data_IF_006653174315
#
_entry.id   IF_006653174315
#
_cell.length_a   1.000
_cell.length_b   1.000
_cell.length_c   1.000
_cell.angle_alpha   90.00
_cell.angle_beta   90.00
_cell.angle_gamma   90.00
#
_symmetry.space_group_name_H-M   'P 1'
#
loop_
_entity.id
_entity.type
_entity.pdbx_description
1 polymer ?
#
# COMPACT_ATOMS: atom_id res chain seq x y z
N UNK A 1 2.68 9.45 31.68
CA UNK A 1 3.72 10.66 31.77
C UNK A 1 3.05 11.96 32.36
N UNK A 2 3.79 12.51 33.17
CA UNK A 2 3.77 13.79 33.69
C UNK A 2 3.69 14.99 32.61
N UNK A 3 3.29 16.54 33.26
CA UNK A 3 3.66 17.37 31.96
C UNK A 3 5.28 17.97 31.39
N UNK A 4 5.86 17.75 32.57
CA UNK A 4 7.17 17.81 32.40
C UNK A 4 7.83 16.97 31.50
N UNK A 5 7.43 16.03 31.61
CA UNK A 5 7.87 14.60 30.54
C UNK A 5 7.66 14.37 29.10
N UNK A 6 6.50 15.31 28.70
CA UNK A 6 6.16 15.76 27.86
C UNK A 6 6.48 16.61 26.61
N UNK A 7 8.01 15.74 26.17
CA UNK A 7 8.86 16.58 25.13
C UNK A 7 9.43 15.99 24.25
N UNK A 8 9.46 16.53 23.23
CA UNK A 8 10.64 15.77 22.00
C UNK A 8 12.10 15.43 22.69
N UNK A 9 12.73 15.72 23.51
CA UNK A 9 13.60 14.47 23.99
C UNK A 9 13.32 13.62 25.00
N UNK A 10 12.17 12.83 25.33
CA UNK A 10 11.60 11.89 25.62
C UNK A 10 11.52 10.80 25.27
N UNK A 11 12.47 10.15 24.68
CA UNK A 11 11.95 8.59 23.50
C UNK A 11 10.87 7.72 23.76
N UNK A 12 10.47 7.65 25.03
CA UNK A 12 9.40 6.92 25.43
C UNK A 12 8.31 7.65 25.39
N UNK A 13 8.05 8.94 25.15
CA UNK A 13 6.51 9.22 24.97
C UNK A 13 5.75 9.52 23.17
N UNK A 14 4.90 9.17 22.95
CA UNK A 14 4.89 9.21 21.95
C UNK A 14 4.32 10.08 21.05
N UNK A 15 4.99 10.85 20.02
CA UNK A 15 4.16 12.23 19.14
C UNK A 15 3.50 12.37 19.37
N UNK A 16 2.20 11.62 19.13
CA UNK A 16 0.98 12.08 18.81
C UNK A 16 0.27 12.79 20.41
N UNK A 17 1.01 11.90 21.48
CA UNK A 17 1.05 12.80 22.68
C UNK A 17 1.96 14.23 22.99
N UNK A 18 2.68 14.32 22.52
CA UNK A 18 3.68 15.56 22.58
C UNK A 18 2.82 16.50 21.58
N UNK A 19 2.21 15.91 20.47
CA UNK A 19 1.74 17.11 19.16
C UNK A 19 -0.24 17.71 19.98
N UNK A 20 -0.97 16.97 20.56
CA UNK A 20 -1.76 16.74 21.29
C UNK A 20 -1.30 17.54 22.48
N UNK A 21 -0.65 17.49 23.60
CA UNK A 21 -0.02 18.42 24.16
C UNK A 21 0.05 19.77 24.05
N UNK A 22 1.46 19.64 23.21
CA UNK A 22 1.56 21.41 22.19
C UNK A 22 0.22 21.65 21.61
N UNK A 23 -0.44 21.11 21.16
CA UNK A 23 -1.65 21.74 20.71
C UNK A 23 -2.57 21.94 21.16
N UNK A 24 -2.18 21.86 22.60
CA UNK A 24 -4.04 22.30 23.48
C UNK A 24 -4.77 21.88 23.43
N UNK A 25 -4.32 20.50 22.84
CA UNK A 25 -5.90 19.52 22.90
C UNK A 25 -6.23 18.30 23.78
N UNK A 26 -4.89 18.52 24.69
CA UNK A 26 -5.48 17.69 25.74
C UNK A 26 -4.27 18.64 27.32
N UNK A 27 -4.84 18.41 28.10
CA UNK A 27 -4.55 19.29 29.67
C UNK A 27 -4.02 18.28 30.44
N UNK A 28 -4.08 18.62 31.50
CA UNK A 28 -3.68 17.43 32.58
C UNK A 28 -4.57 18.18 33.76
N UNK A 29 -5.29 17.21 34.23
CA UNK A 29 -6.00 17.35 35.27
C UNK A 29 -5.78 18.05 36.34
N UNK A 30 -5.13 18.30 36.87
CA UNK A 30 -4.26 18.72 38.09
C UNK A 30 -2.45 19.37 37.23
N UNK A 31 -2.16 20.48 37.93
CA UNK A 31 -0.78 20.59 37.82
C UNK A 31 0.07 18.94 38.49
N UNK A 32 1.14 19.15 37.49
CA UNK A 32 1.84 17.69 37.91
C UNK A 32 1.02 16.56 37.72
N UNK A 33 0.15 16.19 37.52
CA UNK A 33 -0.85 14.74 37.05
C UNK A 33 -0.34 14.04 35.68
N UNK A 34 -0.55 12.78 35.73
CA UNK A 34 0.09 12.03 34.79
C UNK A 34 -1.48 11.19 33.70
N UNK A 35 -2.48 11.74 34.39
CA UNK A 35 -3.87 12.04 34.06
C UNK A 35 -4.39 13.33 33.15
N UNK A 36 -4.70 12.90 32.29
CA UNK A 36 -5.24 14.24 31.04
C UNK A 36 -6.69 14.00 30.44
N UNK A 37 -7.34 15.37 30.24
CA UNK A 37 -8.14 16.02 30.01
C UNK A 37 -8.44 16.25 28.78
N UNK A 38 -9.17 15.65 27.61
CA UNK A 38 -9.23 15.96 26.37
C UNK A 38 -9.85 17.39 25.94
N UNK A 39 -9.78 18.32 24.77
CA UNK A 39 -10.19 20.13 24.98
C UNK A 39 -11.34 19.68 24.65
N UNK A 40 -12.26 20.51 25.80
CA UNK A 40 -13.08 20.59 26.40
C UNK A 40 -14.59 20.58 25.33
N UNK A 41 -14.70 20.97 24.22
CA UNK A 41 -15.36 21.34 23.53
C UNK A 41 -15.81 19.89 22.39
N UNK A 42 -16.82 19.63 21.29
CA UNK A 42 -16.82 18.35 20.89
C UNK A 42 -16.79 18.45 19.76
N UNK A 43 -15.97 17.21 18.80
CA UNK A 43 -15.65 17.82 17.46
C UNK A 43 -17.22 17.87 16.67
N UNK A 44 -17.05 19.04 16.00
CA UNK A 44 -18.60 18.93 15.45
C UNK A 44 -18.19 18.22 13.26
N UNK A 45 -16.71 18.73 13.55
CA UNK A 45 -16.42 18.15 12.10
C UNK A 45 -15.53 17.88 11.70
N UNK A 46 -14.84 16.87 10.94
CA UNK A 46 -13.45 16.32 10.86
C UNK A 46 -13.31 16.36 9.44
N UNK A 47 -11.98 16.43 8.68
CA UNK A 47 -11.86 16.62 7.28
C UNK A 47 -10.66 15.99 7.00
N UNK A 48 -10.33 15.15 6.58
CA UNK A 48 -8.99 14.65 5.83
C UNK A 48 -8.25 14.44 4.05
N UNK A 49 -7.00 14.97 3.92
CA UNK A 49 -6.89 15.68 2.86
C UNK A 49 -5.53 14.42 2.81
N UNK A 50 -5.25 13.73 1.52
CA UNK A 50 -3.74 13.14 1.56
C UNK A 50 -3.40 13.58 -0.09
N UNK A 51 -2.18 13.90 -0.27
CA UNK A 51 -1.72 13.43 -1.31
C UNK A 51 -0.68 12.74 -1.73
N UNK A 52 -0.20 11.44 -2.14
CA UNK A 52 0.48 10.52 -2.78
C UNK A 52 1.55 11.11 -3.67
N UNK A 53 2.64 10.65 -3.75
CA UNK A 53 3.46 10.77 -4.88
C UNK A 53 4.99 9.54 -4.88
N UNK A 54 4.86 9.17 -6.04
CA UNK A 54 6.29 8.40 -6.15
C UNK A 54 6.14 7.24 -6.87
N UNK A 55 7.15 6.46 -7.05
CA UNK A 55 7.86 5.53 -8.29
C UNK A 55 8.32 4.11 -7.10
N UNK A 56 7.59 3.25 -8.27
CA UNK A 56 9.05 2.25 -8.36
C UNK A 56 9.59 1.64 -9.51
N UNK A 57 11.34 1.75 -9.91
CA UNK A 57 11.42 1.49 -11.03
C UNK A 57 12.41 0.04 -10.59
N UNK A 58 12.15 -0.97 -12.28
CA UNK A 58 12.91 -2.18 -11.49
C UNK A 58 13.73 -2.45 -12.93
N UNK A 59 15.12 -2.60 -12.78
CA UNK A 59 15.94 -3.12 -13.96
C UNK A 59 16.04 -4.37 -13.89
N UNK A 60 15.68 -5.17 -15.31
CA UNK A 60 15.45 -6.50 -15.13
C UNK A 60 17.05 -7.21 -15.99
N UNK A 61 17.46 -8.15 -15.75
CA UNK A 61 18.87 -8.81 -16.43
C UNK A 61 17.94 -9.89 -16.55
N UNK A 62 17.90 -10.72 -17.76
CA UNK A 62 17.03 -11.65 -17.70
C UNK A 62 18.16 -12.91 -18.89
N UNK A 63 18.01 -13.89 -18.72
CA UNK A 63 18.86 -15.15 -19.82
C UNK A 63 17.89 -16.36 -19.92
N UNK A 64 17.50 -16.60 -21.57
CA UNK A 64 16.32 -17.44 -21.94
C UNK A 64 17.33 -18.59 -22.99
N UNK A 65 17.07 -19.33 -22.97
CA UNK A 65 16.67 -20.56 -23.56
C UNK A 65 15.39 -21.50 -24.16
N UNK A 66 15.63 -21.95 -25.35
CA UNK A 66 14.67 -22.80 -25.86
C UNK A 66 15.84 -24.11 -26.31
N UNK A 67 15.17 -24.88 -25.54
CA UNK A 67 15.68 -26.47 -25.59
C UNK A 67 15.25 -27.08 -26.53
N UNK A 68 15.37 -27.81 -27.58
CA UNK A 68 14.60 -28.99 -28.37
C UNK A 68 13.24 -28.39 -29.51
N UNK A 69 12.65 -27.08 -29.40
CA UNK A 69 11.66 -26.31 -29.68
C UNK A 69 10.54 -26.64 -28.88
N UNK A 70 10.79 -27.44 -27.79
CA UNK A 70 9.76 -27.72 -26.81
C UNK A 70 9.59 -27.03 -25.44
N UNK A 71 10.67 -26.71 -25.22
CA UNK A 71 10.86 -26.29 -23.80
C UNK A 71 11.71 -24.83 -23.81
N UNK A 72 11.52 -24.26 -23.47
CA UNK A 72 12.14 -22.67 -22.85
C UNK A 72 12.17 -22.53 -21.34
N UNK A 73 13.31 -22.25 -21.16
CA UNK A 73 13.65 -21.81 -19.95
C UNK A 73 14.50 -20.64 -19.61
N UNK A 74 13.82 -19.69 -18.50
CA UNK A 74 14.40 -18.37 -18.02
C UNK A 74 14.56 -18.17 -16.84
N UNK A 75 15.79 -17.52 -16.20
CA UNK A 75 16.03 -17.20 -15.64
C UNK A 75 16.18 -15.51 -15.40
N UNK A 76 16.27 -14.52 -14.49
CA UNK A 76 16.22 -13.23 -14.17
C UNK A 76 16.32 -13.02 -13.10
N UNK A 77 17.13 -11.40 -12.82
CA UNK A 77 17.61 -10.76 -11.54
C UNK A 77 16.91 -9.35 -12.09
N UNK A 78 15.59 -9.20 -11.37
CA UNK A 78 15.07 -7.36 -10.79
C UNK A 78 16.18 -7.07 -10.00
N UNK A 79 16.34 -5.73 -9.89
CA UNK A 79 17.05 -4.43 -9.31
C UNK A 79 15.74 -3.48 -8.75
N UNK A 80 15.78 -3.26 -8.03
CA UNK A 80 14.32 -2.18 -7.88
C UNK A 80 14.79 -0.93 -7.23
N UNK A 81 14.43 -0.19 -7.17
CA UNK A 81 14.67 1.36 -6.52
C UNK A 81 12.57 1.72 -6.02
N UNK A 82 13.10 2.15 -4.89
CA UNK A 82 11.50 2.67 -4.26
C UNK A 82 11.84 4.07 -4.14
N UNK A 83 10.55 4.87 -4.20
CA UNK A 83 10.65 6.41 -3.88
C UNK A 83 9.29 6.84 -3.69
N UNK A 84 8.86 6.82 -2.07
CA UNK A 84 7.77 7.45 -2.10
C UNK A 84 7.44 8.63 -0.66
N UNK A 85 5.91 9.26 -1.79
CA UNK A 85 6.06 10.61 -0.60
C UNK A 85 4.62 10.77 0.06
N UNK A 86 3.93 10.75 0.98
CA UNK A 86 2.96 10.79 2.00
C UNK A 86 2.94 12.54 2.45
N UNK A 87 2.25 13.11 2.04
CA UNK A 87 1.51 14.23 3.07
C UNK A 87 0.23 14.28 3.21
N UNK A 88 -0.02 14.10 4.38
CA UNK A 88 -1.61 13.79 5.21
C UNK A 88 -1.80 15.09 6.11
N UNK A 89 -3.41 15.21 6.03
CA UNK A 89 -3.88 16.57 7.00
C UNK A 89 -5.36 15.75 7.60
N UNK A 90 -5.59 15.99 8.85
CA UNK A 90 -6.25 15.86 9.61
C UNK A 90 -6.91 16.69 10.27
N UNK A 91 -7.95 17.21 9.99
CA UNK A 91 -8.52 18.23 10.78
C UNK A 91 -9.59 18.42 11.35
N UNK A 92 -10.16 19.24 12.45
CA UNK A 92 -11.08 18.85 13.66
C UNK A 92 -11.43 20.30 13.59
N UNK A 93 -12.50 20.34 13.67
CA UNK A 93 -13.41 21.89 14.02
C UNK A 93 -13.98 21.58 15.23
N UNK A 94 -14.12 22.11 16.03
CA UNK A 94 -14.93 22.17 17.45
C UNK A 94 -15.85 22.87 17.74
N UNK A 95 -17.09 23.14 18.59
CA UNK A 95 -18.25 23.07 18.61
C UNK A 95 -18.40 24.77 18.70
N UNK A 96 -17.31 25.47 19.67
CA UNK A 96 -16.79 26.57 20.16
C UNK A 96 -16.23 27.75 19.24
N UNK A 97 -16.24 26.88 17.45
CA UNK A 97 -15.79 27.72 16.52
C UNK A 97 -13.79 27.51 16.45
N UNK A 98 -13.34 26.80 17.24
CA UNK A 98 -11.33 26.28 17.29
C UNK A 98 -11.44 25.41 16.50
N UNK A 99 -10.27 25.02 15.96
CA UNK A 99 -10.02 24.23 15.01
C UNK A 99 -7.98 23.47 15.20
N UNK A 100 -8.40 22.48 15.02
CA UNK A 100 -7.18 21.56 15.34
C UNK A 100 -6.70 21.20 13.59
N UNK A 101 -5.37 21.25 13.10
CA UNK A 101 -5.10 20.63 11.56
C UNK A 101 -3.72 19.32 12.21
N UNK A 102 -3.70 18.36 12.08
CA UNK A 102 -2.29 17.83 12.55
C UNK A 102 -2.29 17.43 11.04
N UNK A 103 -1.11 17.67 10.76
CA UNK A 103 -0.02 17.35 9.37
C UNK A 103 1.29 16.27 9.32
N UNK A 104 1.00 15.58 8.61
CA UNK A 104 2.15 14.50 8.35
C UNK A 104 2.83 14.71 7.44
N UNK A 105 4.10 14.22 7.20
CA UNK A 105 5.38 14.12 5.81
C UNK A 105 5.91 12.43 6.25
N UNK A 106 5.54 11.93 5.14
CA UNK A 106 5.93 10.89 5.56
C UNK A 106 7.07 10.62 3.71
N UNK A 107 8.74 9.95 4.11
CA UNK A 107 9.25 9.62 2.98
C UNK A 107 9.74 8.50 3.16
N UNK A 108 9.32 7.56 2.26
CA UNK A 108 10.01 6.42 2.24
C UNK A 108 11.24 6.38 0.62
N UNK A 109 12.21 5.86 0.91
CA UNK A 109 13.16 5.29 -0.13
C UNK A 109 13.46 4.10 0.38
N UNK A 110 13.92 3.32 -0.92
CA UNK A 110 14.91 1.72 -0.61
C UNK A 110 15.37 1.25 -2.31
N UNK A 111 16.31 0.26 -1.89
CA UNK A 111 16.49 -0.52 -2.64
C UNK A 111 16.32 -1.83 -2.63
N UNK A 112 16.32 -2.89 -3.42
CA UNK A 112 16.10 -4.18 -3.28
C UNK A 112 16.30 -5.06 -4.41
N UNK A 113 16.27 -6.17 -4.65
CA UNK A 113 16.56 -7.31 -5.97
C UNK A 113 16.15 -8.40 -5.19
N UNK A 114 15.52 -9.01 -6.48
CA UNK A 114 14.33 -10.37 -6.28
C UNK A 114 15.06 -11.36 -7.55
N UNK A 115 14.81 -12.68 -7.70
CA UNK A 115 15.12 -13.82 -8.69
C UNK A 115 14.05 -14.41 -9.21
N UNK A 116 13.73 -14.44 -10.78
CA UNK A 116 12.73 -14.82 -11.65
C UNK A 116 13.06 -16.24 -12.18
N UNK A 117 12.46 -17.26 -12.21
CA UNK A 117 12.61 -18.55 -12.84
C UNK A 117 11.56 -18.81 -13.56
N UNK A 118 11.38 -19.55 -14.69
CA UNK A 118 10.14 -19.80 -15.52
C UNK A 118 10.56 -20.74 -16.20
N UNK A 119 9.30 -21.32 -16.64
CA UNK A 119 9.08 -21.85 -17.88
C UNK A 119 8.05 -21.96 -18.65
N UNK A 120 8.04 -22.37 -20.28
CA UNK A 120 6.89 -22.03 -21.13
C UNK A 120 7.60 -23.51 -21.56
N UNK A 121 6.68 -24.79 -22.02
CA UNK A 121 6.40 -26.09 -22.18
C UNK A 121 5.16 -25.69 -24.09
N UNK A 122 5.87 -25.92 -24.92
CA UNK A 122 4.92 -26.36 -26.34
C UNK A 122 4.44 -28.04 -26.56
N UNK A 123 3.45 -28.47 -25.84
CA UNK A 123 3.53 -30.08 -25.85
C UNK A 123 2.75 -30.07 -27.20
N UNK A 124 2.18 -29.69 -28.06
CA UNK A 124 1.81 -29.69 -29.48
C UNK A 124 2.15 -28.17 -30.20
N UNK A 125 1.34 -27.77 -31.39
CA UNK A 125 1.89 -26.82 -32.12
C UNK A 125 0.46 -25.36 -31.46
N UNK A 126 -0.46 -25.76 -31.53
CA UNK A 126 -1.56 -24.96 -30.67
C UNK A 126 -1.76 -24.31 -29.41
N UNK A 127 -0.78 -25.94 -28.71
CA UNK A 127 -0.73 -24.84 -26.95
C UNK A 127 0.16 -24.94 -26.48
N UNK A 128 0.37 -23.87 -25.52
CA UNK A 128 1.81 -23.37 -24.65
C UNK A 128 1.32 -23.36 -23.49
N UNK A 129 2.00 -23.70 -22.15
CA UNK A 129 1.57 -24.09 -20.80
C UNK A 129 3.24 -23.35 -20.07
N UNK A 130 3.00 -22.54 -19.48
CA UNK A 130 3.99 -21.94 -18.93
C UNK A 130 3.93 -21.64 -16.79
N UNK A 131 4.55 -21.82 -17.00
CA UNK A 131 4.56 -21.62 -15.06
C UNK A 131 6.14 -20.42 -14.86
N UNK A 132 5.95 -19.49 -13.94
CA UNK A 132 7.31 -18.64 -13.00
C UNK A 132 6.73 -18.51 -11.89
N UNK A 133 7.95 -18.28 -11.28
CA UNK A 133 8.39 -17.99 -10.05
C UNK A 133 8.95 -16.87 -9.64
N UNK A 134 8.55 -16.03 -9.12
CA UNK A 134 8.91 -14.67 -8.45
C UNK A 134 9.95 -15.12 -6.54
N UNK A 135 10.85 -14.76 -6.68
CA UNK A 135 11.38 -14.84 -4.83
C UNK A 135 10.62 -13.56 -4.45
N UNK A 136 10.49 -13.11 -3.02
CA UNK A 136 10.13 -11.56 -2.39
C UNK A 136 11.37 -11.03 -3.10
N UNK A 137 11.30 -9.63 -3.22
CA UNK A 137 12.10 -8.68 -3.01
C UNK A 137 12.64 -8.30 -1.88
N UNK A 138 14.06 -8.48 -1.78
CA UNK A 138 14.53 -8.35 -0.49
C UNK A 138 15.22 -6.69 -0.46
N UNK A 139 14.27 -5.97 0.27
CA UNK A 139 14.72 -4.39 0.25
C UNK A 139 15.57 -3.85 1.84
N UNK A 140 16.25 -2.90 1.16
CA UNK A 140 17.02 -2.03 2.44
C UNK A 140 16.37 -0.71 2.03
N UNK A 141 15.48 -0.43 3.21
CA UNK A 141 14.73 0.60 3.23
C UNK A 141 14.81 1.45 4.13
N UNK A 142 14.50 3.11 3.81
CA UNK A 142 15.10 4.25 4.94
C UNK A 142 13.32 4.87 4.77
N UNK A 143 13.07 5.41 6.28
CA UNK A 143 11.75 6.22 6.28
C UNK A 143 12.00 7.08 7.14
N UNK A 144 11.27 8.44 6.75
CA UNK A 144 11.64 9.43 7.21
C UNK A 144 10.20 10.26 7.39
N UNK A 145 9.87 10.33 8.87
CA UNK A 145 8.67 11.31 9.41
C UNK A 145 8.78 12.60 10.21
N UNK A 146 8.06 13.24 9.85
CA UNK A 146 7.75 14.06 11.24
C UNK A 146 6.36 14.62 10.93
N UNK A 147 5.69 15.21 12.22
CA UNK A 147 4.24 15.44 12.06
C UNK A 147 4.06 17.26 12.78
N UNK A 148 3.07 17.78 12.18
CA UNK A 148 2.96 18.83 12.65
C UNK A 148 1.70 18.95 12.94
N UNK A 149 1.23 19.77 14.32
CA UNK A 149 0.10 20.21 14.86
C UNK A 149 -0.18 21.50 14.81
N UNK A 150 -1.10 22.29 14.23
CA UNK A 150 -1.67 23.54 14.20
C UNK A 150 -2.97 23.70 15.28
N UNK A 151 -2.85 24.07 16.26
CA UNK A 151 -4.18 24.50 16.59
C UNK A 151 -4.73 26.20 16.31
N UNK A 152 -6.30 26.22 16.48
CA UNK A 152 -6.44 28.00 16.45
C UNK A 152 -7.27 28.10 17.49
N UNK A 153 -7.49 28.80 18.40
CA UNK A 153 -8.67 29.03 19.34
C UNK A 153 -8.75 28.22 20.20
N UNK A 154 -7.30 26.93 20.32
CA UNK A 154 -7.43 25.91 20.78
C UNK A 154 -6.87 25.98 22.27
N UNK A 155 -5.82 27.14 22.49
CA UNK A 155 -5.26 27.89 23.83
C UNK A 155 -5.92 29.30 23.95
N UNK A 156 -5.91 29.27 25.70
CA UNK A 156 -6.55 30.33 26.30
C UNK A 156 -6.09 32.07 25.90
N UNK A 157 -4.60 31.37 25.98
CA UNK A 157 -3.39 32.38 26.02
C UNK A 157 -2.28 32.71 24.76
N UNK A 158 -3.37 31.97 23.45
CA UNK A 158 -2.27 31.99 21.83
C UNK A 158 -3.60 31.66 20.67
N UNK A 159 -4.02 32.69 20.50
CA UNK A 159 -4.69 32.74 19.12
C UNK A 159 -4.46 31.23 18.29
N UNK A 160 -3.21 31.08 17.67
CA UNK A 160 -2.84 30.10 16.98
C UNK A 160 -1.42 29.53 18.07
N UNK A 161 -1.40 28.46 17.70
CA UNK A 161 -0.42 27.52 18.61
C UNK A 161 -0.01 26.47 17.15
N UNK A 162 1.62 26.20 16.83
CA UNK A 162 2.24 25.59 15.70
C UNK A 162 3.23 25.00 16.43
N UNK A 163 2.93 23.70 16.36
CA UNK A 163 4.73 22.34 17.14
C UNK A 163 4.27 21.54 16.01
N UNK A 164 5.35 21.11 15.97
CA UNK A 164 6.53 20.30 14.85
C UNK A 164 7.33 19.50 16.03
N UNK A 165 7.09 18.00 15.34
CA UNK A 165 7.64 16.65 15.90
C UNK A 165 9.42 17.08 15.59
N UNK A 166 10.43 16.35 16.18
CA UNK A 166 11.73 16.33 15.41
C UNK A 166 11.22 15.08 14.16
N UNK A 167 12.47 15.22 13.05
CA UNK A 167 12.24 14.54 11.93
C UNK A 167 12.93 12.99 12.84
N UNK A 168 11.93 12.25 12.98
CA UNK A 168 12.40 10.61 12.54
C UNK A 168 13.06 9.95 11.22
N UNK A 169 13.94 9.34 11.45
CA UNK A 169 14.74 9.11 10.93
C UNK A 169 14.65 7.16 10.93
N UNK A 170 14.35 6.40 10.23
CA UNK A 170 14.75 4.23 10.24
C UNK A 170 14.77 4.26 9.39
N UNK A 171 15.96 3.18 9.21
CA UNK A 171 16.19 2.31 8.47
C UNK A 171 15.96 1.00 8.87
N UNK A 172 15.24 -0.11 7.90
CA UNK A 172 14.98 -1.35 8.01
C UNK A 172 14.64 -2.08 6.88
N UNK A 173 14.87 -3.85 7.00
CA UNK A 173 14.88 -4.33 6.21
C UNK A 173 13.48 -4.63 5.71
N UNK A 174 12.65 -5.07 4.07
CA UNK A 174 11.78 -5.16 4.06
C UNK A 174 11.23 -6.32 2.96
N UNK A 175 10.72 -7.68 3.07
CA UNK A 175 10.98 -8.64 2.04
C UNK A 175 9.39 -8.27 1.65
N UNK A 176 9.08 -8.29 0.35
CA UNK A 176 7.68 -8.05 -0.54
C UNK A 176 7.37 -9.60 -0.52
N UNK A 177 5.71 -10.10 -0.98
CA UNK A 177 5.56 -11.46 -0.96
C UNK A 177 6.49 -11.91 -2.57
N UNK A 178 6.29 -13.44 -2.35
CA UNK A 178 6.71 -14.40 -3.74
C UNK A 178 5.68 -14.26 -4.27
N UNK A 179 5.54 -14.66 -5.75
CA UNK A 179 4.88 -14.46 -6.27
C UNK A 179 5.06 -15.89 -7.60
N UNK A 180 3.99 -16.68 -7.71
CA UNK A 180 3.59 -17.65 -8.29
C UNK A 180 2.82 -17.67 -10.06
N UNK A 181 2.70 -17.99 -10.66
CA UNK A 181 2.47 -17.69 -11.82
C UNK A 181 2.20 -19.08 -12.79
N UNK A 182 1.20 -19.26 -13.66
CA UNK A 182 0.41 -20.45 -14.07
C UNK A 182 -0.57 -19.73 -15.17
N UNK A 183 0.35 -20.08 -16.47
CA UNK A 183 -0.42 -19.78 -17.88
C UNK A 183 -0.57 -20.85 -19.10
N UNK A 184 -1.60 -20.32 -19.38
CA UNK A 184 -1.99 -21.90 -20.77
C UNK A 184 -2.48 -20.68 -22.08
N UNK A 185 -1.76 -20.90 -23.06
CA UNK A 185 -1.95 -20.28 -24.50
C UNK A 185 -2.37 -21.31 -25.22
N UNK A 186 -3.77 -21.04 -26.01
CA UNK A 186 -4.34 -21.52 -27.05
C UNK A 186 -4.41 -20.62 -28.81
N UNK A 187 -3.71 -21.78 -29.50
CA UNK A 187 -3.83 -20.91 -31.07
C UNK A 187 -4.30 -21.89 -31.84
N UNK A 188 -5.35 -21.31 -32.40
CA UNK A 188 -6.75 -21.37 -32.88
C UNK A 188 -6.32 -21.06 -34.62
N UNK A 189 -6.16 -22.03 -34.84
CA UNK A 189 -5.78 -21.90 -37.32
C UNK A 189 -4.61 -20.91 -36.69
N UNK A 190 -4.91 -19.58 -38.08
CA UNK A 190 -4.63 -18.98 -38.10
C UNK A 190 -4.96 -17.42 -37.45
N UNK A 191 -6.53 -17.68 -36.98
CA UNK A 191 -7.42 -16.51 -36.53
C UNK A 191 -7.66 -16.68 -35.09
N UNK A 192 -7.01 -16.97 -34.38
CA UNK A 192 -7.75 -16.56 -33.53
C UNK A 192 -7.09 -17.44 -31.91
N UNK A 193 -6.32 -16.50 -30.81
CA UNK A 193 -5.18 -16.62 -29.63
C UNK A 193 -6.49 -16.40 -28.87
N UNK A 194 -5.96 -17.43 -27.66
CA UNK A 194 -6.51 -17.16 -26.48
C UNK A 194 -5.60 -17.62 -25.38
N UNK A 195 -5.68 -16.73 -24.18
CA UNK A 195 -4.35 -17.01 -23.28
C UNK A 195 -5.32 -16.72 -22.20
N UNK A 196 -4.93 -17.61 -20.55
CA UNK A 196 -5.58 -17.27 -19.19
C UNK A 196 -4.11 -17.85 -18.82
N UNK A 197 -4.22 -16.98 -17.50
CA UNK A 197 -3.10 -16.45 -16.40
C UNK A 197 -3.91 -16.75 -15.29
N UNK A 198 -3.00 -17.11 -14.62
CA UNK A 198 -3.29 -17.59 -13.03
C UNK A 198 -2.26 -17.41 -12.56
N UNK A 199 -2.30 -15.86 -11.53
CA UNK A 199 -0.57 -15.81 -10.58
C UNK A 199 -1.36 -15.53 -8.86
N UNK A 200 -0.37 -16.14 -8.29
CA UNK A 200 -0.44 -16.14 -6.84
C UNK A 200 0.28 -15.29 -6.09
N UNK A 201 0.12 -14.68 -5.33
CA UNK A 201 0.60 -13.80 -4.60
C UNK A 201 0.45 -14.04 -2.85
N UNK A 202 1.70 -14.58 -2.60
CA UNK A 202 1.53 -14.56 -1.01
C UNK A 202 1.76 -13.11 -0.26
N UNK A 203 0.76 -12.51 0.26
CA UNK A 203 0.97 -11.66 0.75
C UNK A 203 1.40 -11.49 2.18
N UNK A 204 1.19 -12.64 3.19
CA UNK A 204 1.26 -13.16 4.58
C UNK A 204 2.70 -13.19 4.86
N UNK A 205 3.30 -13.81 4.01
CA UNK A 205 4.65 -14.02 3.55
C UNK A 205 5.98 -12.23 3.52
N UNK A 206 4.75 -11.14 3.93
CA UNK A 206 5.39 -10.01 3.74
C UNK A 206 6.34 -10.10 5.16
N UNK A 207 7.43 -9.23 5.45
CA UNK A 207 7.75 -9.40 6.36
C UNK A 207 9.18 -8.26 6.94
N UNK A 208 8.80 -7.31 7.75
CA UNK A 208 9.69 -6.85 7.95
C UNK A 208 11.30 -6.88 9.20
N UNK A 209 12.16 -6.49 8.68
CA UNK A 209 13.39 -6.82 9.80
C UNK A 209 13.93 -5.61 10.11
N UNK A 210 14.39 -5.78 11.51
CA UNK A 210 14.84 -4.63 12.47
C UNK A 210 16.60 -4.73 12.30
N UNK A 211 17.20 -3.63 13.19
CA UNK A 211 18.45 -4.40 13.30
C UNK A 211 18.68 -5.52 14.54
N UNK A 212 19.46 -6.64 14.07
CA UNK A 212 19.73 -7.17 15.85
C UNK A 212 20.46 -6.28 16.61
N UNK A 213 19.65 -6.28 17.28
CA UNK A 213 19.74 -5.95 19.05
C UNK A 213 20.72 -6.78 19.77
N UNK A 214 21.96 -5.87 20.14
CA UNK A 214 23.10 -6.61 20.83
C UNK A 214 22.85 -7.23 22.52
N UNK A 215 21.24 -6.35 22.43
CA UNK A 215 20.55 -6.97 24.05
C UNK A 215 19.94 -8.30 24.44
N UNK A 216 20.62 -9.23 24.80
CA UNK A 216 20.22 -10.52 25.49
C UNK A 216 18.32 -11.02 25.73
N UNK A 217 18.08 -9.78 26.03
CA UNK A 217 16.49 -9.46 25.83
C UNK A 217 15.65 -8.69 25.13
N UNK A 218 16.28 -8.00 24.49
CA UNK A 218 15.14 -6.95 23.89
C UNK A 218 14.34 -7.86 23.05
N UNK A 219 13.16 -7.76 22.63
CA UNK A 219 12.12 -7.74 21.89
C UNK A 219 12.72 -7.42 20.31
N UNK A 220 12.85 -8.27 19.32
CA UNK A 220 13.16 -8.36 17.96
C UNK A 220 12.07 -6.92 17.44
N UNK A 221 12.88 -6.28 16.88
CA UNK A 221 12.22 -4.85 16.33
C UNK A 221 10.88 -5.13 15.01
N UNK A 222 10.02 -4.84 15.24
CA UNK A 222 9.25 -4.78 14.18
C UNK A 222 7.82 -6.41 14.60
N UNK A 223 8.18 -6.97 15.67
CA UNK A 223 7.51 -7.96 16.30
C UNK A 223 5.63 -7.71 16.02
N UNK A 224 5.62 -6.82 16.67
CA UNK A 224 4.09 -6.43 15.98
C UNK A 224 3.21 -6.74 14.74
N UNK A 225 3.81 -5.38 14.02
CA UNK A 225 4.11 -5.17 12.88
C UNK A 225 4.08 -6.58 11.80
N UNK A 226 5.14 -7.42 12.14
CA UNK A 226 4.85 -8.92 11.31
C UNK A 226 3.42 -9.75 11.87
N UNK A 227 2.85 -9.45 12.86
CA UNK A 227 2.15 -10.18 13.37
C UNK A 227 0.54 -9.51 13.06
N UNK A 228 0.79 -8.23 12.73
CA UNK A 228 -0.54 -7.83 12.06
C UNK A 228 -0.57 -8.13 10.69
N UNK A 229 0.10 -7.88 9.71
CA UNK A 229 0.81 -8.93 8.34
C UNK A 229 0.11 -10.11 8.76
N UNK A 230 0.63 -10.91 9.31
CA UNK A 230 0.26 -12.29 9.47
C UNK A 230 -1.48 -12.58 9.50
N UNK A 231 -1.95 -11.89 11.13
CA UNK A 231 -3.43 -11.77 10.99
C UNK A 231 -4.24 -11.10 10.08
N UNK A 232 -4.02 -10.45 9.09
CA UNK A 232 -4.70 -9.78 8.18
C UNK A 232 -4.40 -9.48 7.10
N UNK A 233 -3.13 -9.91 6.68
CA UNK A 233 -3.04 -10.30 4.74
C UNK A 233 -3.40 -11.25 4.45
N UNK A 234 -4.21 -11.32 3.28
CA UNK A 234 -4.45 -12.18 2.78
C UNK A 234 -4.22 -12.36 1.01
N UNK A 235 -3.49 -13.93 0.88
CA UNK A 235 -3.02 -14.30 -0.17
C UNK A 235 -3.82 -13.62 -1.24
N UNK A 236 -3.30 -12.92 -2.16
CA UNK A 236 -4.18 -12.61 -3.56
C UNK A 236 -4.11 -13.38 -4.80
N UNK A 237 -5.43 -13.57 -5.64
CA UNK A 237 -5.37 -14.53 -6.75
C UNK A 237 -5.97 -13.90 -7.81
N UNK A 238 -4.99 -13.38 -8.73
CA UNK A 238 -5.26 -12.51 -10.10
C UNK A 238 -5.41 -13.93 -11.09
N UNK A 239 -6.76 -13.80 -11.63
CA UNK A 239 -7.33 -14.49 -12.88
C UNK A 239 -7.30 -13.43 -13.92
N UNK A 240 -6.70 -13.68 -15.12
CA UNK A 240 -6.66 -13.28 -16.48
C UNK A 240 -6.91 -13.94 -17.33
N UNK A 241 -7.70 -13.46 -18.10
CA UNK A 241 -7.92 -13.18 -19.72
C UNK A 241 -7.97 -12.93 -20.72
N UNK A 242 -7.14 -13.32 -21.87
CA UNK A 242 -7.10 -12.35 -23.18
C UNK A 242 -7.59 -13.53 -24.17
N UNK A 243 -8.11 -12.65 -25.39
CA UNK A 243 -8.23 -13.57 -26.67
C UNK A 243 -7.70 -12.15 -27.81
N UNK A 244 -7.70 -12.46 -28.97
CA UNK A 244 -7.09 -12.18 -30.18
C UNK A 244 -8.05 -13.25 -31.39
N UNK A 245 -8.92 -12.32 -32.07
CA UNK A 245 -9.63 -12.55 -32.95
C UNK A 245 -8.60 -11.59 -34.63
N UNK A 246 -8.27 -12.28 -35.40
CA UNK A 246 -8.10 -11.63 -36.76
C UNK A 246 -8.85 -11.88 -37.53
N UNK A 247 -9.73 -10.92 -38.53
CA UNK A 247 -10.80 -11.00 -39.04
C UNK A 247 -10.01 -10.91 -40.60
N UNK A 248 -9.77 -11.24 -41.37
CA UNK A 248 -8.17 -11.18 -42.96
C UNK A 248 -7.34 -11.21 -42.10
N UNK A 249 -6.29 -10.62 -42.96
CA UNK A 249 -4.77 -10.29 -42.86
C UNK A 249 -4.75 -9.06 -42.94
N UNK A 250 -5.27 -8.08 -42.21
CA UNK A 250 -5.40 -6.93 -42.15
C UNK A 250 -6.07 -6.77 -40.60
N UNK A 251 -6.76 -7.32 -40.21
CA UNK A 251 -7.83 -6.57 -38.75
C UNK A 251 -7.82 -7.48 -38.16
N UNK A 252 -7.69 -7.00 -36.88
CA UNK A 252 -7.41 -7.50 -35.32
C UNK A 252 -8.33 -7.08 -34.35
N UNK A 253 -9.18 -7.96 -33.66
CA UNK A 253 -9.80 -7.29 -32.47
C UNK A 253 -9.27 -8.29 -31.35
N UNK A 254 -9.37 -7.03 -30.04
CA UNK A 254 -8.47 -7.70 -28.74
C UNK A 254 -9.42 -7.47 -27.07
N UNK A 255 -9.68 -8.65 -26.84
CA UNK A 255 -10.44 -8.06 -25.95
C UNK A 255 -9.70 -8.76 -24.23
N UNK A 256 -9.65 -8.27 -23.22
CA UNK A 256 -9.03 -8.44 -22.06
C UNK A 256 -9.45 -8.50 -20.76
N UNK A 257 -9.68 -9.37 -19.83
CA UNK A 257 -10.39 -9.27 -18.55
C UNK A 257 -9.07 -9.93 -17.28
N UNK A 258 -9.41 -8.91 -16.13
CA UNK A 258 -8.55 -9.09 -15.22
C UNK A 258 -8.80 -9.16 -13.50
N UNK A 259 -9.37 -10.06 -12.88
CA UNK A 259 -9.60 -9.95 -11.71
C UNK A 259 -9.02 -10.12 -10.55
N UNK A 260 -8.24 -9.58 -9.44
CA UNK A 260 -7.69 -9.60 -8.09
C UNK A 260 -8.68 -9.36 -7.35
N UNK A 261 -8.23 -10.51 -6.34
CA UNK A 261 -9.28 -10.18 -5.06
C UNK A 261 -8.25 -9.13 -4.48
N UNK A 262 -8.68 -9.16 -3.01
CA UNK A 262 -8.29 -8.53 -1.85
C UNK A 262 -7.09 -8.98 -1.13
N UNK A 263 -5.81 -8.44 -0.66
CA UNK A 263 -4.80 -8.37 -0.52
C UNK A 263 -5.04 -8.14 1.03
N UNK A 264 -6.08 -7.71 1.81
CA UNK A 264 -6.25 -7.24 3.47
C UNK A 264 -7.85 -7.74 3.76
N UNK A 265 -7.87 -8.66 4.93
CA UNK A 265 -8.79 -8.21 5.14
C UNK A 265 -10.05 -7.60 5.58
N UNK A 266 -11.26 -7.88 5.70
CA UNK A 266 -12.20 -6.86 6.04
C UNK A 266 -12.50 -5.71 7.33
N UNK A 267 -11.90 -6.37 8.36
CA UNK A 267 -11.83 -6.34 9.19
C UNK A 267 -10.44 -5.83 10.19
N UNK A 268 -9.56 -5.98 9.25
CA UNK A 268 -7.93 -5.49 9.43
C UNK A 268 -7.99 -4.12 10.04
N UNK A 269 -7.91 -3.38 11.09
CA UNK A 269 -7.07 -2.62 11.68
C UNK A 269 -5.74 -2.13 11.90
N UNK A 270 -5.16 -0.91 12.31
CA UNK A 270 -3.74 -0.20 12.31
C UNK A 270 -3.77 0.46 13.75
N UNK A 271 -3.19 0.27 14.52
CA UNK A 271 -2.96 0.78 15.81
C UNK A 271 -1.72 1.53 15.75
N UNK A 272 -1.70 2.84 16.49
CA UNK A 272 -0.02 2.76 16.78
C UNK A 272 0.35 2.54 18.30
N UNK A 273 1.81 2.34 18.16
CA UNK A 273 1.99 1.63 19.01
C UNK A 273 2.56 2.36 20.21
N UNK A 274 2.79 2.46 21.68
CA UNK A 274 2.59 3.46 22.74
C UNK A 274 3.80 4.38 22.73
N UNK A 275 5.10 4.03 22.03
CA UNK A 275 6.41 4.68 21.56
C UNK A 275 6.87 4.97 20.02
N UNK A 276 5.48 5.03 19.30
CA UNK A 276 6.05 5.49 18.06
C UNK A 276 6.29 6.64 17.94
N UNK A 277 6.85 7.15 16.83
CA UNK A 277 7.20 8.46 16.51
C UNK A 277 6.41 8.52 15.27
N UNK A 278 5.93 7.59 14.52
CA UNK A 278 4.37 8.35 13.82
C UNK A 278 3.31 8.71 13.99
N UNK A 279 2.51 9.35 13.44
CA UNK A 279 1.03 10.11 13.68
C UNK A 279 0.65 9.99 12.82
N UNK A 280 0.47 9.38 11.82
CA UNK A 280 -0.32 8.82 10.42
C UNK A 280 -1.04 7.95 11.05
N UNK A 281 -2.42 7.83 11.26
CA UNK A 281 -3.90 7.19 11.44
C UNK A 281 -4.33 6.55 10.32
N UNK A 282 -4.44 7.17 9.30
CA UNK A 282 -4.77 6.30 7.57
C UNK A 282 -4.77 5.41 7.51
N UNK A 283 -5.98 4.45 7.19
CA UNK A 283 -5.57 2.94 6.66
C UNK A 283 -6.65 3.00 5.61
N UNK A 284 -6.31 2.06 4.39
CA UNK A 284 -6.61 1.84 3.50
C UNK A 284 -6.87 0.02 3.46
N UNK A 285 -8.36 -0.16 3.02
CA UNK A 285 -8.58 -1.64 3.39
C UNK A 285 -8.82 -2.32 1.57
N UNK A 286 -7.73 -3.14 1.05
CA UNK A 286 -8.26 -3.11 -0.75
C UNK A 286 -9.39 -4.28 -0.60
N UNK A 287 -10.16 -3.61 -1.71
CA UNK A 287 -11.26 -4.57 -1.84
C UNK A 287 -11.42 -5.15 -3.22
N UNK A 288 -9.96 -5.28 -3.71
CA UNK A 288 -9.90 -6.23 -5.05
C UNK A 288 -10.24 -5.18 -6.49
N UNK A 289 -10.08 -5.75 -6.93
CA UNK A 289 -9.52 -4.67 -8.77
C UNK A 289 -9.85 -5.83 -9.62
N UNK A 290 -10.38 -4.71 -10.61
CA UNK A 290 -11.15 -5.58 -12.14
C UNK A 290 -10.75 -4.81 -13.18
N UNK A 291 -10.44 -5.52 -14.02
CA UNK A 291 -9.96 -4.69 -15.47
C UNK A 291 -10.51 -5.70 -16.73
N UNK A 292 -10.77 -4.31 -17.68
CA UNK A 292 -11.29 -5.02 -18.72
C UNK A 292 -10.96 -3.87 -19.47
N UNK A 293 -10.50 -4.66 -21.09
CA UNK A 293 -10.12 -3.72 -22.08
C UNK A 293 -10.32 -4.54 -23.30
N UNK A 294 -10.82 -3.59 -24.42
CA UNK A 294 -11.08 -4.33 -25.77
C UNK A 294 -10.16 -3.32 -26.63
N UNK A 295 -9.61 -3.62 -27.96
CA UNK A 295 -8.42 -3.34 -28.80
C UNK A 295 -8.74 -3.41 -30.21
N UNK A 296 -8.77 -2.55 -31.29
CA UNK A 296 -8.37 -2.60 -32.99
C UNK A 296 -7.09 -2.41 -33.36
N UNK A 297 -6.97 -4.04 -34.29
CA UNK A 297 -5.48 -3.19 -34.89
C UNK A 297 -6.22 -3.44 -36.37
N UNK A 298 -5.06 -2.69 -36.74
CA UNK A 298 -4.92 -2.86 -38.18
C UNK A 298 -3.46 -2.60 -38.73
N UNK A 299 -3.38 -3.63 -40.26
CA UNK A 299 -2.08 -3.61 -40.51
C UNK A 299 -1.78 -3.81 -42.25
N UNK A 300 -1.00 -3.04 -42.93
CA UNK A 300 -1.02 -2.95 -44.51
C UNK A 300 0.36 -2.44 -44.88
N UNK A 301 0.74 -3.04 -45.74
CA UNK A 301 2.08 -2.57 -46.32
C UNK A 301 3.57 -1.96 -45.37
N UNK A 302 3.70 -2.89 -44.28
CA UNK A 302 4.35 -2.44 -42.99
C UNK A 302 4.29 -1.59 -42.20
N UNK A 303 3.12 -0.58 -42.32
CA UNK A 303 2.48 0.24 -41.54
C UNK A 303 1.17 -0.53 -40.50
N UNK A 304 1.17 -0.35 -39.37
CA UNK A 304 0.28 -0.55 -38.50
C UNK A 304 -0.45 0.26 -37.22
N UNK A 305 -1.28 0.51 -37.38
CA UNK A 305 -2.50 1.07 -36.32
C UNK A 305 -2.87 0.33 -35.45
N UNK A 306 -2.68 0.31 -33.88
CA UNK A 306 -3.54 -0.74 -32.83
C UNK A 306 -4.14 0.53 -32.03
N UNK A 307 -5.20 0.32 -31.90
CA UNK A 307 -6.22 1.40 -30.86
C UNK A 307 -6.64 0.40 -29.51
N UNK A 308 -6.79 0.78 -28.75
CA UNK A 308 -7.24 -0.19 -27.36
C UNK A 308 -7.64 0.94 -26.16
N UNK A 309 -9.11 0.42 -25.55
CA UNK A 309 -9.51 1.15 -24.73
C UNK A 309 -9.39 -0.11 -23.41
N UNK A 310 -9.23 0.87 -22.41
CA UNK A 310 -8.87 -0.05 -21.06
C UNK A 310 -9.36 0.79 -19.89
N UNK A 311 -10.71 -0.27 -18.98
CA UNK A 311 -11.15 0.40 -17.86
C UNK A 311 -10.19 -0.27 -16.68
N UNK A 312 -10.25 0.13 -15.66
CA UNK A 312 -9.77 -0.54 -14.22
C UNK A 312 -10.98 0.16 -13.57
N UNK A 313 -11.07 -0.83 -12.50
CA UNK A 313 -11.45 -0.04 -10.76
C UNK A 313 -11.49 -0.87 -9.96
N UNK A 314 -11.13 -0.29 -8.90
CA UNK A 314 -10.22 -0.51 -7.63
C UNK A 314 -10.93 0.11 -6.39
N UNK A 315 -11.81 -1.05 -5.17
CA UNK A 315 -12.62 -0.52 -4.74
C UNK A 315 -11.35 -1.06 -3.20
N UNK A 316 -11.51 0.09 -2.18
CA UNK A 316 -11.32 0.41 -0.73
C UNK A 316 -11.71 0.71 -0.25
N UNK A 317 -11.64 0.02 1.31
CA UNK A 317 -12.43 1.03 2.30
C UNK A 317 -11.82 1.50 2.99
N UNK A 318 -11.93 2.90 3.56
CA UNK A 318 -10.76 3.70 4.27
C UNK A 318 -11.44 4.43 5.43
N UNK A 319 -10.14 4.37 6.21
CA UNK A 319 -10.63 4.85 7.64
C UNK A 319 -9.31 6.00 7.89
N UNK A 320 -9.92 7.14 8.37
CA UNK A 320 -9.13 8.49 8.18
C UNK A 320 -8.20 8.45 9.79
N UNK A 321 -8.73 8.10 10.80
CA UNK A 321 -8.67 7.78 12.32
C UNK A 321 -8.40 6.56 12.88
N UNK A 322 -7.58 6.04 13.83
CA UNK A 322 -7.70 5.13 14.48
C UNK A 322 -8.85 4.60 15.16
N UNK A 323 -9.20 3.81 15.69
CA UNK A 323 -10.47 3.00 16.62
C UNK A 323 -10.00 3.83 17.91
N UNK A 324 -10.43 4.28 18.83
CA UNK A 324 -10.38 4.74 19.97
C UNK A 324 -10.24 3.67 21.23
N UNK A 325 -8.93 3.59 21.72
CA UNK A 325 -9.31 2.17 22.77
C UNK A 325 -9.67 2.95 24.01
N UNK A 326 -10.47 2.05 24.34
CA UNK A 326 -11.25 1.77 25.56
C UNK A 326 -10.33 1.18 26.94
N UNK A 327 -10.11 2.36 28.17
CA UNK A 327 -10.33 1.62 29.39
C UNK A 327 -11.19 0.37 29.26
N UNK A 328 -11.07 -0.84 29.69
CA UNK A 328 -11.54 -1.79 29.75
C UNK A 328 -11.84 -1.90 31.57
N UNK A 329 -12.79 -2.56 31.78
CA UNK A 329 -13.01 -2.81 33.21
C UNK A 329 -11.96 -3.32 34.46
N UNK A 330 -10.82 -3.84 33.70
CA UNK A 330 -9.75 -4.24 34.31
C UNK A 330 -8.60 -3.15 34.29
N UNK A 331 -8.78 -2.26 34.14
CA UNK A 331 -7.89 -0.89 33.98
C UNK A 331 -6.60 -1.25 32.32
N UNK A 332 -6.72 -2.12 31.58
CA UNK A 332 -6.36 -2.42 30.47
C UNK A 332 -6.95 -1.88 29.32
N UNK A 333 -5.94 -1.27 28.42
CA UNK A 333 -6.42 -0.55 27.03
C UNK A 333 -7.07 -1.56 26.28
N UNK A 334 -7.79 -1.86 25.72
CA UNK A 334 -8.68 -2.39 24.70
C UNK A 334 -9.50 -1.80 23.94
N UNK A 335 -10.48 -2.80 22.95
CA UNK A 335 -11.62 -2.15 21.79
C UNK A 335 -12.82 -3.13 22.67
N UNK A 336 -13.31 -2.46 23.60
CA UNK A 336 -14.46 -2.72 24.13
C UNK A 336 -15.41 -3.11 23.53
N UNK A 337 -15.67 -2.83 22.49
CA UNK A 337 -16.72 -3.39 21.53
C UNK A 337 -16.25 -2.58 19.89
N UNK A 338 -16.23 -3.76 19.02
CA UNK A 338 -16.24 -3.19 17.86
C UNK A 338 -17.52 -2.75 16.79
N UNK A 339 -18.33 -2.79 17.75
CA UNK A 339 -19.53 -2.07 17.01
C UNK A 339 -19.56 -0.26 16.95
N UNK A 340 -18.33 -0.05 17.74
CA UNK A 340 -17.91 1.34 17.20
C UNK A 340 -16.72 1.29 16.58
N UNK A 341 -16.66 0.76 15.41
CA UNK A 341 -15.94 0.52 14.39
C UNK A 341 -16.14 2.10 13.46
N UNK A 342 -15.25 3.10 13.59
CA UNK A 342 -15.13 4.39 12.77
C UNK A 342 -15.86 3.55 11.29
N UNK A 343 -17.31 4.35 10.84
CA UNK A 343 -17.98 4.13 9.20
C UNK A 343 -16.96 4.45 8.05
N UNK A 344 -16.40 3.22 7.47
CA UNK A 344 -15.54 3.11 6.90
C UNK A 344 -16.12 3.58 5.59
N UNK A 345 -15.28 4.62 4.45
CA UNK A 345 -15.22 5.24 3.82
C UNK A 345 -15.48 4.23 2.70
N UNK A 346 -16.34 4.36 1.41
CA UNK A 346 -16.15 3.52 0.65
C UNK A 346 -15.42 4.38 -0.79
N UNK A 347 -14.38 4.33 -0.87
CA UNK A 347 -13.77 4.91 -2.05
C UNK A 347 -13.81 3.40 -3.29
N UNK A 348 -14.08 4.25 -4.59
CA UNK A 348 -13.92 3.30 -5.82
C UNK A 348 -13.27 4.15 -6.57
N UNK A 349 -12.12 3.55 -7.06
CA UNK A 349 -11.20 4.06 -7.62
C UNK A 349 -11.59 3.90 -9.25
N UNK A 350 -11.65 4.67 -10.44
CA UNK A 350 -12.07 4.58 -11.74
C UNK A 350 -11.09 4.90 -12.79
N UNK A 351 -10.80 4.05 -13.51
CA UNK A 351 -9.38 4.60 -14.46
C UNK A 351 -10.08 4.55 -16.03
N UNK A 352 -9.78 5.33 -17.09
CA UNK A 352 -10.28 5.13 -18.29
C UNK A 352 -8.60 5.37 -18.98
N UNK A 353 -8.21 4.50 -19.86
CA UNK A 353 -7.12 4.33 -20.33
C UNK A 353 -7.45 4.12 -22.09
N UNK A 354 -6.82 5.08 -23.30
CA UNK A 354 -6.89 4.80 -24.50
C UNK A 354 -5.48 5.30 -24.79
N UNK A 355 -5.27 3.81 -25.58
CA UNK A 355 -3.68 3.51 -26.06
C UNK A 355 -3.82 3.43 -27.51
N UNK A 356 -2.82 4.93 -28.13
CA UNK A 356 -2.59 4.60 -29.69
C UNK A 356 -1.20 3.89 -30.06
N UNK A 357 -1.48 3.10 -30.60
CA UNK A 357 0.43 2.83 -30.80
C UNK A 357 0.39 2.84 -32.81
N UNK A 358 1.52 3.48 -33.37
CA UNK A 358 1.73 3.47 -35.10
C UNK A 358 3.17 2.40 -35.10
N UNK A 359 2.95 1.68 -36.11
CA UNK A 359 4.35 0.76 -35.90
C UNK A 359 4.35 0.95 -37.58
N UNK A 360 5.51 0.75 -37.92
CA UNK A 360 6.41 0.88 -39.14
C UNK A 360 7.61 -0.08 -39.27
N UNK A 361 7.11 -0.91 -40.00
CA UNK A 361 8.29 -2.04 -40.50
C UNK A 361 8.72 -1.56 -41.86
N UNK A 362 9.86 -1.37 -41.69
CA UNK A 362 11.31 -1.20 -43.15
C UNK A 362 11.13 -2.56 -43.52
#
# INVERSE_FOLDING_TARGET
FYPSEIHEDNLYVPYMSILGYQGYLMDPMYPDSMYYTPYAYDVNRMAYKGEESGRVEEYNFSYAANVGHYLYIGAGVGLQTIDYRLVSYSGEMYDNGASATLKNEFNTSGIGCNLRIGFIVRPISWMRIGASFQSPTWYAMTDRFYGTIKGDGTSADYAVVEYSTPRSNSSYGFNSPFKVQASAGFIIGKVALINVDYLYTHNEGIKFKGEESDYLFAEPEFVYENNEIKNYSLSTHTLKAGAELRIASQFSFRAGFAYRTPNLADNATRTLLDNTTRTDMELFVDKGMLYASGGFGYRYNGFGIDLTYAYSQQNQAFSPFQQGAEILDNGYYGVKNPQHQTHLANIKTIRHNVVLTILYKF
#
